data_IF_133102979420
#
_entry.id   IF_133102979420
#
_cell.length_a   1.000
_cell.length_b   1.000
_cell.length_c   1.000
_cell.angle_alpha   90.00
_cell.angle_beta   90.00
_cell.angle_gamma   90.00
#
_symmetry.space_group_name_H-M   'P 1'
#
loop_
_entity.id
_entity.type
_entity.pdbx_description
1 polymer ?
#
# COMPACT_ATOMS: atom_id res chain seq x y z
N UNK A 1 -3.68 -3.48 -51.87
CA UNK A 1 -4.93 -2.32 -51.77
C UNK A 1 -4.62 -1.50 -50.61
N UNK A 2 -4.63 -0.70 -50.96
CA UNK A 2 -4.07 0.97 -49.46
C UNK A 2 -5.79 1.22 -49.51
N UNK A 3 -6.43 1.61 -48.51
CA UNK A 3 -7.57 2.03 -48.46
C UNK A 3 -7.57 2.81 -46.93
N UNK A 4 -7.30 4.39 -46.98
CA UNK A 4 -6.73 5.44 -46.27
C UNK A 4 -8.09 5.20 -45.01
N UNK A 5 -6.78 5.69 -43.59
CA UNK A 5 -7.86 6.02 -42.79
C UNK A 5 -7.02 7.01 -42.54
N UNK A 6 -7.63 7.70 -43.56
CA UNK A 6 -7.52 9.30 -43.26
C UNK A 6 -8.82 9.45 -41.90
N UNK A 7 -8.26 10.99 -40.89
CA UNK A 7 -9.04 10.78 -40.03
C UNK A 7 -10.12 10.96 -39.75
N UNK A 8 -10.73 10.27 -39.13
CA UNK A 8 -11.83 10.50 -38.37
C UNK A 8 -11.44 11.27 -37.12
N UNK A 9 -11.93 12.27 -37.46
CA UNK A 9 -12.15 13.63 -36.60
C UNK A 9 -12.87 12.92 -35.25
N UNK A 10 -12.61 12.85 -34.20
CA UNK A 10 -12.91 12.09 -33.07
C UNK A 10 -14.49 12.86 -32.69
N UNK A 11 -15.46 12.00 -32.66
CA UNK A 11 -16.96 12.55 -32.44
C UNK A 11 -16.94 12.92 -30.78
N UNK A 12 -16.53 14.74 -30.97
CA UNK A 12 -17.58 15.34 -29.94
C UNK A 12 -16.94 15.68 -28.51
N UNK A 13 -16.24 14.46 -28.18
CA UNK A 13 -15.50 14.55 -26.72
C UNK A 13 -14.15 14.87 -26.45
N UNK A 14 -13.41 14.80 -27.16
CA UNK A 14 -11.88 14.97 -27.03
C UNK A 14 -11.70 16.58 -27.30
N UNK A 15 -12.75 17.39 -27.91
CA UNK A 15 -12.60 18.88 -28.66
C UNK A 15 -13.47 19.53 -26.95
N UNK A 16 -14.70 18.39 -26.34
CA UNK A 16 -14.96 18.73 -24.84
C UNK A 16 -13.78 18.68 -23.51
N UNK A 17 -13.41 17.29 -23.63
CA UNK A 17 -11.96 17.55 -22.86
C UNK A 17 -10.76 18.66 -22.89
N UNK A 18 -10.62 19.09 -24.02
CA UNK A 18 -9.72 20.19 -24.58
C UNK A 18 -10.32 21.38 -23.83
N UNK A 19 -11.19 21.84 -24.10
CA UNK A 19 -12.38 22.84 -23.45
C UNK A 19 -12.57 23.05 -21.93
N UNK A 20 -12.93 21.92 -21.42
CA UNK A 20 -12.92 21.98 -19.88
C UNK A 20 -11.76 21.78 -19.47
N UNK A 21 -10.31 20.68 -20.13
CA UNK A 21 -8.83 21.20 -19.34
C UNK A 21 -8.06 22.45 -19.52
N UNK A 22 -8.83 23.40 -20.42
CA UNK A 22 -8.56 24.69 -20.73
C UNK A 22 -8.88 25.52 -20.09
N UNK A 23 -10.58 25.23 -19.43
CA UNK A 23 -10.88 26.16 -18.76
C UNK A 23 -10.52 26.20 -17.20
N UNK A 24 -10.46 25.03 -16.86
CA UNK A 24 -10.47 24.76 -15.23
C UNK A 24 -8.55 25.10 -15.33
N UNK A 25 -7.67 25.14 -16.45
CA UNK A 25 -6.69 25.64 -15.92
C UNK A 25 -5.82 26.96 -15.91
N UNK A 26 -7.17 27.64 -16.72
CA UNK A 26 -7.17 29.28 -16.84
C UNK A 26 -7.27 29.49 -15.25
N UNK A 27 -8.54 29.01 -14.89
CA UNK A 27 -9.05 29.79 -13.48
C UNK A 27 -8.13 29.49 -12.35
N UNK A 28 -6.71 28.64 -12.74
CA UNK A 28 -6.17 28.15 -11.47
C UNK A 28 -5.12 29.30 -11.59
N UNK A 29 -4.28 29.91 -10.26
CA UNK A 29 -3.57 30.89 -9.98
C UNK A 29 -2.25 29.75 -10.39
N UNK A 30 -2.27 28.83 -9.64
CA UNK A 30 -0.61 27.83 -9.84
C UNK A 30 -1.57 27.03 -10.67
N UNK A 31 -1.00 26.68 -11.87
CA UNK A 31 -0.83 25.38 -12.45
C UNK A 31 0.25 24.36 -12.51
N UNK A 32 -0.96 22.70 -12.02
CA UNK A 32 -0.54 22.05 -11.86
C UNK A 32 0.14 21.14 -12.58
N UNK A 33 1.69 20.72 -12.76
CA UNK A 33 2.58 20.93 -14.23
C UNK A 33 2.71 18.78 -14.34
N UNK A 34 2.58 18.36 -13.33
CA UNK A 34 2.34 17.26 -13.23
C UNK A 34 1.13 16.46 -14.04
N UNK A 35 0.04 17.14 -13.12
CA UNK A 35 -1.19 16.57 -13.59
C UNK A 35 -1.36 17.02 -15.18
N UNK A 36 -0.67 18.08 -15.24
CA UNK A 36 -0.92 18.66 -16.93
C UNK A 36 -0.10 17.62 -17.87
N UNK A 37 1.20 17.19 -17.29
CA UNK A 37 1.90 16.19 -17.65
C UNK A 37 1.51 15.12 -18.57
N UNK A 38 0.61 14.59 -17.30
CA UNK A 38 0.20 12.81 -17.15
C UNK A 38 -1.14 13.32 -18.40
N UNK A 39 -1.99 14.24 -18.16
CA UNK A 39 -3.11 14.53 -18.98
C UNK A 39 -2.95 14.01 -20.57
N UNK A 40 -1.54 15.28 -20.26
CA UNK A 40 -1.02 15.50 -22.27
C UNK A 40 -0.42 13.85 -22.40
N UNK A 41 0.28 13.19 -21.95
CA UNK A 41 0.99 12.01 -22.39
C UNK A 41 0.12 11.00 -22.37
N UNK A 42 -1.05 10.70 -21.31
CA UNK A 42 -2.32 9.38 -22.07
C UNK A 42 -2.91 10.21 -23.27
N UNK A 43 -3.79 11.45 -23.14
CA UNK A 43 -3.99 11.98 -24.37
C UNK A 43 -3.02 11.50 -25.90
N UNK A 44 -1.82 12.03 -25.70
CA UNK A 44 -0.85 11.84 -26.92
C UNK A 44 -0.63 10.34 -27.04
N UNK A 45 -0.82 9.94 -26.41
CA UNK A 45 -0.50 7.94 -26.51
C UNK A 45 -1.58 7.47 -27.19
N UNK A 46 -2.88 8.13 -26.62
CA UNK A 46 -4.51 7.60 -27.25
C UNK A 46 -3.97 8.19 -28.56
N UNK A 47 -3.84 9.47 -28.71
CA UNK A 47 -4.10 10.26 -30.23
C UNK A 47 -3.10 9.46 -31.47
N UNK A 48 -1.64 9.25 -30.67
CA UNK A 48 -0.86 8.27 -31.41
C UNK A 48 -0.01 9.51 -33.11
N UNK A 49 0.16 10.32 -32.88
CA UNK A 49 0.69 11.02 -33.88
C UNK A 49 1.45 10.33 -34.63
N UNK A 50 1.54 10.96 -35.81
CA UNK A 50 2.92 10.15 -36.84
C UNK A 50 3.95 10.07 -36.62
N UNK A 51 4.47 11.02 -36.21
CA UNK A 51 5.92 10.85 -35.84
C UNK A 51 5.91 10.07 -34.09
N UNK A 52 5.14 9.61 -33.63
CA UNK A 52 5.36 8.49 -32.32
C UNK A 52 5.08 7.05 -32.89
N UNK A 53 4.68 6.76 -34.01
CA UNK A 53 4.50 5.63 -34.27
C UNK A 53 5.31 4.03 -34.54
N UNK A 54 6.87 4.73 -34.61
CA UNK A 54 7.67 4.00 -34.08
C UNK A 54 8.20 4.01 -32.74
N UNK A 55 8.17 4.58 -31.89
CA UNK A 55 8.07 4.17 -30.65
C UNK A 55 7.35 4.70 -29.73
N UNK A 56 5.94 4.56 -29.75
CA UNK A 56 4.56 3.86 -29.24
C UNK A 56 4.32 2.33 -29.81
N UNK A 57 4.49 1.11 -28.91
CA UNK A 57 4.01 0.00 -29.11
C UNK A 57 2.58 -0.21 -29.40
N UNK A 58 2.03 -1.44 -30.28
CA UNK A 58 0.33 -1.51 -30.53
C UNK A 58 -0.19 -1.52 -29.25
N UNK A 59 -1.80 -1.61 -29.31
CA UNK A 59 -2.35 -2.07 -27.84
C UNK A 59 -2.08 -3.45 -27.72
N UNK A 60 -1.82 -4.48 -28.58
CA UNK A 60 -1.94 -5.71 -28.29
C UNK A 60 -0.87 -5.82 -27.41
N UNK A 61 0.44 -5.23 -28.07
CA UNK A 61 1.69 -5.39 -27.50
C UNK A 61 1.92 -4.82 -25.72
N UNK A 62 0.89 -4.22 -25.69
CA UNK A 62 1.02 -3.60 -23.81
C UNK A 62 -0.26 -3.69 -23.42
N UNK A 63 -1.44 -4.70 -23.83
CA UNK A 63 -2.23 -4.84 -22.75
C UNK A 63 -1.56 -5.77 -21.99
N UNK A 64 -2.59 -5.32 -20.55
CA UNK A 64 -1.88 -5.93 -19.84
C UNK A 64 -2.52 -7.33 -19.27
N UNK A 65 -1.73 -8.04 -19.42
CA UNK A 65 -2.55 -9.44 -18.68
C UNK A 65 -1.37 -10.05 -17.97
N UNK A 66 -1.88 -10.92 -16.87
CA UNK A 66 -1.07 -11.24 -15.73
C UNK A 66 -0.23 -12.20 -16.16
N UNK A 67 -0.75 -13.39 -16.84
CA UNK A 67 -0.20 -14.60 -17.41
C UNK A 67 1.21 -14.00 -18.39
N UNK A 68 0.68 -12.76 -19.34
CA UNK A 68 2.05 -12.40 -20.04
C UNK A 68 2.80 -11.66 -19.33
N UNK A 69 2.88 -11.14 -18.36
CA UNK A 69 3.79 -10.58 -16.93
C UNK A 69 4.44 -11.08 -16.49
N UNK A 70 3.99 -12.11 -16.03
CA UNK A 70 4.58 -12.94 -15.04
C UNK A 70 5.36 -14.67 -15.18
N UNK A 71 4.66 -15.09 -16.79
CA UNK A 71 5.17 -16.21 -16.83
C UNK A 71 6.75 -15.18 -18.09
N UNK A 72 6.77 -14.43 -18.95
CA UNK A 72 7.71 -14.00 -19.64
C UNK A 72 8.49 -12.09 -18.98
N UNK A 73 8.24 -12.11 -18.20
CA UNK A 73 8.77 -10.72 -17.88
C UNK A 73 8.58 -9.48 -18.80
N UNK A 74 6.84 -9.72 -18.99
CA UNK A 74 6.97 -8.65 -20.16
C UNK A 74 6.55 -7.62 -19.44
N UNK A 75 7.50 -6.56 -19.00
CA UNK A 75 7.52 -5.38 -18.07
C UNK A 75 6.50 -4.20 -18.89
N UNK A 76 6.65 -4.27 -20.12
CA UNK A 76 5.96 -2.94 -21.28
C UNK A 76 4.70 -3.12 -20.47
N UNK A 77 4.10 -4.63 -20.67
CA UNK A 77 2.41 -4.37 -20.32
C UNK A 77 1.96 -3.77 -18.83
N UNK A 78 3.42 -4.40 -17.68
CA UNK A 78 2.59 -3.83 -16.64
C UNK A 78 2.94 -2.29 -16.05
N UNK A 79 3.91 -1.79 -17.10
CA UNK A 79 4.42 -0.16 -16.70
C UNK A 79 3.55 0.60 -17.91
N UNK A 80 3.41 0.49 -19.27
CA UNK A 80 2.29 0.88 -20.55
C UNK A 80 1.46 0.89 -20.50
N UNK A 81 0.55 -0.13 -19.65
CA UNK A 81 -0.96 -0.23 -19.76
C UNK A 81 -1.76 0.63 -19.30
N UNK A 82 -1.89 1.52 -18.34
CA UNK A 82 -2.01 2.28 -17.51
C UNK A 82 -2.40 3.51 -18.97
N UNK A 83 -1.67 4.09 -19.53
CA UNK A 83 -1.61 4.95 -20.88
C UNK A 83 -2.19 4.59 -21.64
N UNK A 84 -2.60 3.32 -22.27
CA UNK A 84 -3.31 3.14 -23.46
C UNK A 84 -4.95 3.36 -23.10
N UNK A 85 -5.76 3.59 -23.89
CA UNK A 85 -7.04 3.73 -23.97
C UNK A 85 -7.24 2.71 -25.14
N UNK A 86 -9.00 2.30 -25.55
CA UNK A 86 -9.23 1.61 -26.23
C UNK A 86 -10.54 2.31 -26.71
N UNK A 87 -10.92 3.59 -26.06
CA UNK A 87 -12.24 4.71 -27.18
C UNK A 87 -12.20 5.99 -26.56
N UNK A 88 -12.31 6.88 -27.43
CA UNK A 88 -13.09 8.42 -27.13
C UNK A 88 -13.65 8.53 -25.75
N UNK A 89 -14.46 7.55 -25.26
CA UNK A 89 -15.20 7.65 -23.82
C UNK A 89 -14.34 7.57 -22.57
N UNK A 90 -13.78 6.27 -22.71
CA UNK A 90 -12.62 5.81 -21.50
C UNK A 90 -11.52 6.78 -21.62
N UNK A 91 -10.79 7.04 -22.28
CA UNK A 91 -9.93 8.26 -22.28
C UNK A 91 -10.42 9.31 -21.73
N UNK A 92 -11.81 10.18 -22.39
CA UNK A 92 -12.29 11.16 -21.62
C UNK A 92 -12.53 11.12 -20.26
N UNK A 93 -13.54 10.24 -20.09
CA UNK A 93 -14.01 9.65 -18.35
C UNK A 93 -12.75 9.29 -17.26
N UNK A 94 -11.55 9.10 -17.93
CA UNK A 94 -9.86 9.20 -16.86
C UNK A 94 -9.29 10.21 -16.72
N UNK A 95 -9.37 10.93 -17.93
CA UNK A 95 -8.67 12.53 -18.56
C UNK A 95 -9.18 13.52 -17.26
N UNK A 96 -10.96 13.04 -17.24
CA UNK A 96 -11.88 14.42 -16.49
C UNK A 96 -11.52 14.00 -14.79
N UNK A 97 -11.54 12.77 -14.67
CA UNK A 97 -11.03 12.35 -13.54
C UNK A 97 -9.84 12.54 -12.76
N UNK A 98 -9.02 12.89 -13.81
CA UNK A 98 -7.30 12.61 -13.54
C UNK A 98 -7.39 14.18 -12.90
N UNK A 99 -7.79 15.41 -14.04
CA UNK A 99 -7.91 16.37 -14.01
C UNK A 99 -8.34 16.77 -12.22
N UNK A 100 -9.97 16.91 -12.44
CA UNK A 100 -9.89 16.80 -10.60
C UNK A 100 -9.40 16.64 -9.61
N UNK A 101 -9.01 15.11 -9.83
CA UNK A 101 -8.08 14.70 -8.57
C UNK A 101 -7.04 15.29 -8.38
N UNK A 102 -6.10 15.32 -9.94
CA UNK A 102 -4.55 15.66 -9.67
C UNK A 102 -4.72 17.05 -9.10
N UNK A 103 -5.41 17.63 -9.91
CA UNK A 103 -5.40 19.50 -9.43
C UNK A 103 -5.53 19.42 -7.61
N UNK A 104 -6.47 18.63 -7.13
CA UNK A 104 -6.66 18.84 -5.51
C UNK A 104 -5.11 18.08 -5.07
N UNK A 105 -4.74 17.28 -5.24
CA UNK A 105 -3.62 16.32 -4.79
C UNK A 105 -2.49 17.25 -4.96
N UNK A 106 -2.12 18.06 -6.46
CA UNK A 106 -0.89 18.58 -6.86
C UNK A 106 -0.73 19.55 -6.26
N UNK A 107 -1.89 20.04 -5.87
CA UNK A 107 -1.78 21.54 -4.95
C UNK A 107 -1.56 21.46 -3.43
N UNK A 108 -2.11 20.27 -2.87
CA UNK A 108 -1.93 20.03 -1.81
C UNK A 108 -1.06 19.48 -1.13
N UNK A 109 0.04 18.85 -1.60
CA UNK A 109 1.06 18.12 -1.37
C UNK A 109 2.77 18.72 -2.03
N UNK A 110 2.30 19.51 -3.15
CA UNK A 110 3.27 19.91 -4.08
C UNK A 110 3.66 18.98 -5.52
N UNK A 111 3.75 19.40 -6.47
CA UNK A 111 4.39 18.83 -7.44
C UNK A 111 5.52 17.49 -7.83
N UNK A 112 6.57 17.42 -6.66
CA UNK A 112 7.37 16.28 -6.25
C UNK A 112 7.22 15.08 -6.00
N UNK A 113 5.81 15.67 -4.62
CA UNK A 113 5.72 14.57 -3.59
C UNK A 113 4.14 14.03 -4.62
N UNK A 114 3.66 14.71 -5.28
CA UNK A 114 2.41 14.29 -5.89
C UNK A 114 3.19 13.41 -7.35
N UNK A 115 4.00 14.00 -8.02
CA UNK A 115 4.94 13.07 -9.16
C UNK A 115 5.28 11.51 -8.21
N UNK A 116 5.82 11.41 -7.25
CA UNK A 116 6.56 10.08 -6.38
C UNK A 116 5.19 9.64 -5.77
N UNK A 117 3.77 10.36 -5.59
CA UNK A 117 2.58 9.10 -5.17
C UNK A 117 1.97 8.66 -6.55
N UNK A 118 2.20 9.21 -7.34
CA UNK A 118 1.21 8.60 -8.77
C UNK A 118 2.10 7.44 -8.81
N UNK A 119 3.57 8.08 -9.40
CA UNK A 119 4.89 6.73 -9.82
C UNK A 119 4.78 5.42 -8.60
N UNK A 120 4.01 5.61 -7.33
CA UNK A 120 3.70 4.82 -6.80
C UNK A 120 2.69 3.76 -6.43
N UNK A 121 1.41 4.67 -6.77
CA UNK A 121 0.48 4.25 -7.47
C UNK A 121 0.24 3.48 -8.60
N UNK A 122 0.85 3.82 -9.17
CA UNK A 122 1.04 2.92 -10.37
C UNK A 122 1.75 1.49 -10.30
N UNK A 123 2.75 1.31 -9.47
CA UNK A 123 3.50 0.31 -9.64
C UNK A 123 2.83 -0.65 -8.67
N UNK A 124 2.08 -0.17 -7.19
CA UNK A 124 1.05 -0.66 -6.33
C UNK A 124 0.05 -1.15 -6.95
N UNK A 125 -0.73 -0.63 -7.70
CA UNK A 125 -2.17 -0.78 -8.50
C UNK A 125 -1.48 -2.16 -9.21
N UNK A 126 -0.72 -2.16 -10.52
CA UNK A 126 -0.73 -3.25 -10.99
C UNK A 126 0.06 -4.02 -10.21
N UNK A 127 0.79 -3.96 -9.37
CA UNK A 127 1.42 -4.91 -8.91
C UNK A 127 0.42 -5.96 -7.85
N UNK A 128 -0.78 -5.56 -7.80
CA UNK A 128 -2.12 -5.59 -6.28
C UNK A 128 -2.94 -6.56 -7.39
N UNK A 129 -3.23 -5.78 -8.60
CA UNK A 129 -3.85 -6.70 -10.14
C UNK A 129 -3.07 -7.99 -10.18
N UNK A 130 -1.81 -7.86 -10.13
CA UNK A 130 -0.91 -9.53 -10.98
C UNK A 130 -1.41 -10.26 -9.52
N UNK A 131 -0.88 -9.64 -8.46
CA UNK A 131 -1.13 -10.46 -7.03
C UNK A 131 -2.70 -11.22 -6.93
N UNK A 132 -3.94 -9.94 -7.04
CA UNK A 132 -5.19 -11.04 -7.04
C UNK A 132 -5.71 -11.95 -7.93
N UNK A 133 -4.62 -11.62 -9.57
CA UNK A 133 -5.42 -12.64 -10.57
C UNK A 133 -4.66 -13.59 -10.44
N UNK A 134 -3.45 -14.00 -9.61
CA UNK A 134 -2.11 -15.10 -9.34
C UNK A 134 -3.29 -15.75 -8.27
N UNK A 135 -3.63 -15.44 -6.88
CA UNK A 135 -4.45 -15.76 -6.20
C UNK A 135 -5.90 -16.21 -6.68
N UNK A 136 -6.46 -15.52 -7.45
CA UNK A 136 -7.53 -16.25 -8.04
C UNK A 136 -7.59 -17.56 -8.58
N UNK A 137 -6.29 -17.88 -9.84
CA UNK A 137 -5.94 -18.98 -10.06
C UNK A 137 -5.76 -19.91 -8.86
N UNK A 138 -4.98 -19.54 -7.80
CA UNK A 138 -3.97 -20.43 -7.10
C UNK A 138 -5.07 -20.79 -5.73
N UNK A 139 -6.18 -20.14 -5.25
CA UNK A 139 -7.02 -20.68 -4.20
C UNK A 139 -8.72 -20.58 -5.14
N UNK A 140 -9.24 -20.23 -5.92
CA UNK A 140 -9.94 -20.62 -6.58
C UNK A 140 -10.26 -21.14 -8.02
N UNK A 141 -8.98 -21.43 -8.55
CA UNK A 141 -8.93 -22.15 -9.78
C UNK A 141 -9.67 -21.36 -11.17
N UNK A 142 -9.52 -20.19 -10.91
CA UNK A 142 -9.93 -18.83 -11.84
C UNK A 142 -9.51 -18.45 -12.87
N UNK A 143 -9.15 -19.69 -13.71
CA UNK A 143 -8.63 -19.11 -15.37
C UNK A 143 -8.41 -17.95 -15.61
N UNK A 144 -9.69 -17.14 -15.88
CA UNK A 144 -10.01 -16.67 -16.93
C UNK A 144 -9.15 -15.14 -16.37
N UNK A 145 -9.38 -14.73 -14.77
CA UNK A 145 -8.73 -13.89 -14.51
C UNK A 145 -7.09 -13.50 -14.83
N UNK A 146 -6.66 -14.96 -14.89
CA UNK A 146 -4.84 -15.14 -15.07
C UNK A 146 -4.81 -14.76 -16.48
N UNK A 147 -5.10 -15.76 -17.50
CA UNK A 147 -5.13 -16.03 -18.77
C UNK A 147 -6.00 -15.25 -19.63
N UNK A 148 -6.85 -14.64 -19.03
CA UNK A 148 -7.88 -14.11 -20.41
C UNK A 148 -8.41 -12.59 -19.95
N UNK A 149 -7.67 -12.09 -18.87
CA UNK A 149 -7.81 -10.21 -18.31
C UNK A 149 -7.24 -9.84 -19.56
N UNK A 150 -7.37 -8.92 -19.47
CA UNK A 150 -6.67 -7.98 -20.36
C UNK A 150 -7.64 -6.40 -20.34
N UNK A 151 -6.31 -5.87 -19.66
CA UNK A 151 -6.99 -4.19 -18.97
C UNK A 151 -5.80 -2.98 -19.85
N UNK A 152 -6.66 -1.90 -20.16
CA UNK A 152 -5.54 -0.59 -20.23
C UNK A 152 -6.62 0.20 -19.13
N UNK A 153 -5.53 1.51 -19.40
CA UNK A 153 -6.25 2.24 -18.56
C UNK A 153 -5.53 2.88 -17.24
N UNK A 154 -6.03 4.39 -17.04
CA UNK A 154 -5.14 5.23 -16.16
C UNK A 154 -6.25 4.91 -14.85
N UNK A 155 -7.39 4.17 -14.89
CA UNK A 155 -8.42 4.33 -13.93
C UNK A 155 -7.79 3.81 -12.86
N UNK A 156 -7.16 2.25 -12.32
CA UNK A 156 -6.66 1.71 -11.79
C UNK A 156 -5.97 2.66 -10.55
N UNK A 157 -5.10 3.82 -11.06
CA UNK A 157 -4.16 4.34 -10.41
C UNK A 157 -5.42 5.55 -10.16
N UNK A 158 -6.36 6.03 -10.57
CA UNK A 158 -7.66 7.21 -10.53
C UNK A 158 -8.17 6.45 -9.30
N UNK A 159 -8.69 5.16 -8.88
CA UNK A 159 -8.87 4.65 -8.02
C UNK A 159 -8.23 4.56 -6.21
N UNK A 160 -6.70 4.63 -6.83
CA UNK A 160 -5.67 4.74 -5.84
C UNK A 160 -6.09 6.16 -5.41
N UNK A 161 -5.48 7.05 -6.11
CA UNK A 161 -5.41 8.41 -6.08
C UNK A 161 -6.76 9.48 -5.60
N UNK A 162 -8.17 8.23 -5.73
CA UNK A 162 -9.61 7.98 -5.03
C UNK A 162 -9.73 8.01 -3.83
N UNK A 163 -8.78 7.01 -3.06
CA UNK A 163 -8.43 6.77 -1.96
C UNK A 163 -7.60 7.88 -0.95
N UNK A 164 -6.83 8.38 -1.40
CA UNK A 164 -5.61 9.24 -0.94
C UNK A 164 -6.38 10.76 -0.79
N UNK A 165 -7.13 10.97 -1.99
CA UNK A 165 -7.67 12.42 -1.86
C UNK A 165 -8.68 11.84 -0.67
N UNK A 166 -9.47 10.99 -0.57
CA UNK A 166 -10.96 11.08 0.22
C UNK A 166 -9.96 10.50 2.16
N UNK A 167 -8.86 9.48 2.30
CA UNK A 167 -8.62 9.79 3.62
C UNK A 167 -7.67 10.88 3.94
N UNK A 168 -7.84 12.19 3.64
CA UNK A 168 -7.81 13.40 4.02
C UNK A 168 -8.67 14.39 4.51
N UNK A 169 -10.05 14.22 4.14
CA UNK A 169 -11.18 14.46 4.71
C UNK A 169 -11.73 13.54 5.83
N UNK A 170 -12.61 14.05 6.78
CA UNK A 170 -13.19 13.34 7.98
C UNK A 170 -14.82 13.52 7.12
N UNK A 171 -15.12 14.51 6.20
CA UNK A 171 -16.86 14.53 5.98
C UNK A 171 -17.02 13.73 4.83
N UNK A 172 -18.29 14.01 4.44
CA UNK A 172 -18.54 13.59 3.59
C UNK A 172 -18.13 13.88 1.73
N UNK A 173 -18.22 13.15 0.63
CA UNK A 173 -17.81 13.85 -0.72
C UNK A 173 -19.26 13.30 -1.40
N UNK A 174 -19.20 13.88 -2.76
CA UNK A 174 -19.83 13.73 -3.82
C UNK A 174 -19.52 12.96 -5.03
N UNK A 175 -20.11 11.57 -4.85
CA UNK A 175 -19.75 10.56 -6.13
C UNK A 175 -21.04 10.82 -7.15
N UNK A 176 -20.49 10.90 -8.23
CA UNK A 176 -22.25 11.18 -9.51
C UNK A 176 -23.13 11.86 -8.88
N UNK A 177 -23.23 12.85 -8.25
CA UNK A 177 -24.38 13.25 -7.56
C UNK A 177 -25.13 12.44 -5.55
N UNK A 178 -24.26 11.93 -5.34
CA UNK A 178 -24.49 10.96 -4.04
C UNK A 178 -23.72 11.70 -3.59
N UNK A 179 -24.08 11.86 -2.14
CA UNK A 179 -23.36 12.38 -1.10
C UNK A 179 -23.16 11.02 -0.48
N UNK A 180 -21.74 10.72 0.49
CA UNK A 180 -21.51 9.45 0.57
C UNK A 180 -20.25 9.57 1.81
N UNK A 181 -20.19 9.13 3.02
CA UNK A 181 -18.56 9.30 3.21
C UNK A 181 -17.76 8.65 2.95
N UNK A 182 -16.61 10.04 2.60
CA UNK A 182 -15.45 9.59 1.97
C UNK A 182 -14.52 8.44 2.04
N UNK A 183 -14.53 7.76 3.56
CA UNK A 183 -14.04 6.52 2.76
C UNK A 183 -14.47 5.40 2.43
N UNK A 184 -15.81 5.66 2.20
CA UNK A 184 -16.79 4.68 0.94
C UNK A 184 -16.66 5.68 -0.30
N UNK A 185 -16.78 6.33 -0.69
CA UNK A 185 -16.70 7.08 -2.00
C UNK A 185 -15.79 6.05 -2.67
N UNK A 186 -14.97 5.50 -2.67
CA UNK A 186 -14.37 4.75 -3.77
C UNK A 186 -14.37 3.68 -4.34
N UNK A 187 -15.64 2.98 -3.17
CA UNK A 187 -16.24 1.39 -3.21
C UNK A 187 -17.49 1.77 -3.67
N UNK A 188 -18.30 2.82 -3.36
CA UNK A 188 -19.63 3.35 -4.49
C UNK A 188 -19.09 3.51 -5.60
N UNK A 189 -18.28 4.54 -5.93
CA UNK A 189 -17.32 4.17 -7.32
C UNK A 189 -17.63 3.53 -8.35
N UNK A 190 -16.70 2.13 -7.32
CA UNK A 190 -16.54 0.84 -8.30
C UNK A 190 -17.99 0.48 -8.61
N UNK A 191 -18.76 0.50 -7.48
CA UNK A 191 -20.18 -0.33 -7.82
C UNK A 191 -20.80 0.31 -8.89
N UNK A 192 -20.72 1.46 -8.88
CA UNK A 192 -21.46 2.38 -10.30
C UNK A 192 -20.73 2.10 -11.25
N UNK A 193 -19.22 2.31 -11.38
CA UNK A 193 -18.82 2.14 -12.72
C UNK A 193 -19.04 0.46 -13.30
N UNK A 194 -19.01 -0.56 -12.66
CA UNK A 194 -19.01 -1.49 -13.18
C UNK A 194 -20.99 -2.01 -13.37
N UNK A 195 -21.52 -1.10 -12.76
CA UNK A 195 -23.30 -1.31 -13.28
C UNK A 195 -22.86 -0.32 -14.58
N UNK A 196 -22.43 0.55 -14.73
CA UNK A 196 -22.76 1.69 -15.77
C UNK A 196 -21.86 1.69 -16.88
N UNK A 197 -19.97 1.08 -16.69
CA UNK A 197 -19.33 0.64 -17.93
C UNK A 197 -18.79 -0.63 -17.74
N UNK A 198 -20.15 -1.70 -18.65
CA UNK A 198 -19.61 -3.15 -18.88
C UNK A 198 -18.24 -3.10 -19.52
N UNK A 199 -17.61 -4.07 -18.99
CA UNK A 199 -16.21 -4.73 -20.00
C UNK A 199 -14.89 -4.08 -19.60
N UNK A 200 -14.85 -2.83 -18.40
CA UNK A 200 -14.14 -2.15 -17.41
C UNK A 200 -13.40 -3.54 -16.37
N UNK A 201 -12.23 -3.17 -16.11
CA UNK A 201 -11.41 -4.07 -15.36
C UNK A 201 -11.69 -4.87 -14.09
N UNK A 202 -12.63 -4.82 -13.28
CA UNK A 202 -12.91 -5.00 -11.75
C UNK A 202 -12.17 -5.46 -11.11
N UNK A 203 -10.25 -5.90 -11.30
CA UNK A 203 -9.63 -6.75 -10.53
C UNK A 203 -8.24 -5.74 -10.74
N UNK A 204 -8.48 -4.48 -12.04
CA UNK A 204 -7.73 -3.58 -12.16
C UNK A 204 -8.01 -2.28 -10.86
N UNK A 205 -9.28 -2.19 -11.15
CA UNK A 205 -10.09 -1.22 -10.12
C UNK A 205 -9.87 -1.45 -8.70
N UNK A 206 -10.14 -2.68 -8.52
CA UNK A 206 -9.75 -2.94 -6.78
C UNK A 206 -8.48 -3.24 -6.56
N UNK A 207 -7.80 -3.37 -7.31
CA UNK A 207 -6.26 -3.44 -7.10
C UNK A 207 -5.57 -1.93 -7.17
N UNK A 208 -6.87 -1.23 -8.09
CA UNK A 208 -6.45 0.33 -7.86
C UNK A 208 -6.70 0.97 -5.74
N UNK A 209 -7.99 0.80 -5.76
CA UNK A 209 -8.37 0.77 -4.10
C UNK A 209 -7.82 0.27 -3.22
N UNK A 210 -6.92 -1.04 -3.54
CA UNK A 210 -6.40 -1.24 -2.25
C UNK A 210 -4.83 -1.10 -2.41
N UNK A 211 -4.19 -0.29 -3.75
CA UNK A 211 -2.78 -0.23 -3.71
C UNK A 211 -3.03 1.86 -3.03
N UNK A 212 -3.99 2.30 -2.87
CA UNK A 212 -4.31 3.75 -2.18
C UNK A 212 -4.21 3.39 -0.62
N UNK A 213 -5.56 2.32 0.04
CA UNK A 213 -4.88 1.84 1.28
C UNK A 213 -3.55 1.80 1.56
N UNK A 214 -2.79 0.74 0.71
CA UNK A 214 -1.71 0.53 1.30
C UNK A 214 -0.79 1.31 1.62
N UNK A 215 -0.85 1.98 0.27
CA UNK A 215 -0.10 3.60 0.03
C UNK A 215 -0.03 4.46 1.65
N UNK A 216 -1.41 4.51 2.18
CA UNK A 216 -1.66 5.62 2.84
C UNK A 216 -1.17 5.00 4.40
N UNK A 217 -1.54 3.51 4.67
CA UNK A 217 -0.89 3.01 5.61
C UNK A 217 0.63 3.09 5.86
N UNK A 218 1.55 2.43 4.49
CA UNK A 218 3.28 2.74 4.33
C UNK A 218 3.28 4.26 4.97
N UNK A 219 2.54 5.12 4.12
CA UNK A 219 2.78 6.70 4.19
C UNK A 219 2.82 7.30 5.70
N UNK A 220 1.54 7.06 6.67
CA UNK A 220 1.29 7.10 7.73
C UNK A 220 2.28 6.38 8.93
N UNK A 221 3.09 4.84 8.73
CA UNK A 221 4.25 4.25 9.34
C UNK A 221 5.25 4.59 8.96
N UNK A 222 5.19 5.82 8.70
CA UNK A 222 7.05 6.35 7.80
C UNK A 222 6.87 7.49 8.04
N UNK A 223 6.67 8.49 8.95
CA UNK A 223 6.46 9.98 9.06
C UNK A 223 8.21 10.67 8.86
N UNK A 224 9.24 9.84 8.41
CA UNK A 224 10.30 10.59 8.61
C UNK A 224 11.08 11.10 6.87
N UNK A 225 12.25 11.68 7.16
CA UNK A 225 12.35 12.30 5.81
C UNK A 225 13.43 11.60 5.09
N UNK A 226 12.97 10.65 4.72
CA UNK A 226 13.62 9.81 3.79
C UNK A 226 12.68 10.37 2.81
N UNK A 227 13.38 9.97 1.04
CA UNK A 227 12.86 9.73 -0.37
C UNK A 227 11.67 8.64 -0.59
N UNK A 228 10.19 9.47 -0.69
CA UNK A 228 9.51 8.28 -0.48
C UNK A 228 9.32 6.65 -1.20
N UNK A 229 10.31 6.62 -2.06
CA UNK A 229 11.14 5.61 -3.33
C UNK A 229 11.30 4.71 -2.48
N UNK A 230 12.53 4.73 -1.40
CA UNK A 230 13.02 3.83 -0.84
C UNK A 230 12.00 3.29 0.23
N UNK A 231 11.06 4.50 0.74
CA UNK A 231 10.33 3.99 1.81
C UNK A 231 8.94 2.92 1.26
N UNK A 232 8.80 2.97 0.10
CA UNK A 232 7.25 1.76 -0.34
C UNK A 232 8.31 0.55 -0.62
N UNK A 233 9.75 0.72 -1.35
CA UNK A 233 10.12 -0.60 -1.67
C UNK A 233 10.48 -1.38 -0.26
N UNK A 234 10.92 -0.53 0.62
CA UNK A 234 11.87 -1.28 2.16
C UNK A 234 9.94 -1.43 2.91
N UNK A 235 9.04 -1.44 2.62
CA UNK A 235 7.39 -1.08 3.03
C UNK A 235 6.65 -2.41 2.27
N UNK A 236 6.94 -2.45 1.09
CA UNK A 236 6.74 -3.37 0.38
C UNK A 236 7.19 -5.09 0.87
N UNK A 237 8.92 -5.01 0.52
CA UNK A 237 9.50 -5.86 1.38
C UNK A 237 9.18 -6.55 3.03
N UNK A 238 8.93 -5.17 3.38
CA UNK A 238 8.28 -5.67 5.47
C UNK A 238 7.20 -6.32 5.40
N UNK A 239 6.21 -6.02 4.53
CA UNK A 239 4.55 -6.74 4.22
C UNK A 239 4.83 -7.97 3.43
N UNK A 240 5.62 -8.38 2.15
CA UNK A 240 5.61 -9.47 1.21
C UNK A 240 6.29 -10.17 2.47
N UNK A 241 7.22 -10.04 3.40
CA UNK A 241 7.83 -10.80 4.25
C UNK A 241 6.91 -11.24 5.67
N UNK A 242 6.34 -10.14 5.58
CA UNK A 242 4.92 -10.77 7.24
C UNK A 242 4.56 -11.99 7.41
N UNK A 243 4.19 -12.67 6.36
CA UNK A 243 3.77 -14.22 6.12
C UNK A 243 4.86 -14.91 6.56
N UNK A 244 6.69 -14.58 6.44
CA UNK A 244 7.19 -15.54 6.39
C UNK A 244 7.60 -15.07 7.99
N UNK A 245 7.40 -14.38 8.12
CA UNK A 245 7.76 -13.83 9.61
C UNK A 245 6.86 -14.10 10.75
N UNK A 246 5.36 -13.93 10.32
CA UNK A 246 4.66 -14.59 11.45
C UNK A 246 4.75 -16.63 10.85
N UNK A 247 5.07 -17.14 10.32
CA UNK A 247 5.45 -17.89 10.08
C UNK A 247 6.49 -18.97 11.13
N UNK A 248 7.39 -18.03 10.97
CA UNK A 248 8.51 -18.48 11.92
C UNK A 248 8.16 -17.91 13.19
N UNK A 249 7.49 -17.16 13.78
CA UNK A 249 6.66 -16.83 14.72
C UNK A 249 5.96 -18.31 15.26
N UNK A 250 5.52 -19.17 14.66
CA UNK A 250 5.12 -20.32 14.91
C UNK A 250 6.10 -21.12 15.09
N UNK A 251 6.60 -21.86 14.70
CA UNK A 251 8.20 -22.02 14.77
C UNK A 251 8.63 -21.84 16.45
N UNK A 252 9.25 -20.63 17.31
CA UNK A 252 9.03 -20.68 18.21
C UNK A 252 8.11 -20.39 19.54
N UNK A 253 7.62 -21.55 19.56
CA UNK A 253 6.11 -21.41 20.66
C UNK A 253 6.04 -22.87 20.62
N UNK A 254 6.93 -23.63 21.15
CA UNK A 254 6.91 -24.61 22.55
C UNK A 254 7.75 -25.19 22.67
N UNK A 255 8.42 -24.98 23.72
CA UNK A 255 9.23 -26.19 25.01
C UNK A 255 9.07 -25.62 25.92
N UNK A 256 8.22 -26.44 26.26
CA UNK A 256 7.51 -26.65 27.44
C UNK A 256 8.19 -28.10 28.25
N UNK A 257 8.92 -27.88 28.82
CA UNK A 257 9.32 -28.86 29.61
C UNK A 257 9.44 -28.69 31.15
N UNK A 258 8.16 -29.01 31.87
CA UNK A 258 8.56 -29.21 33.36
C UNK A 258 9.32 -30.28 33.51
N UNK A 259 10.64 -30.31 33.60
CA UNK A 259 11.48 -31.59 34.76
C UNK A 259 12.34 -30.98 35.59
N UNK A 260 12.20 -31.25 36.99
CA UNK A 260 13.37 -30.75 37.68
C UNK A 260 14.83 -30.85 37.81
N UNK A 261 15.70 -30.19 38.89
CA UNK A 261 17.05 -30.24 39.15
C UNK A 261 17.58 -31.18 39.50
N UNK A 262 18.77 -31.32 38.27
CA UNK A 262 19.90 -32.23 38.78
C UNK A 262 20.97 -30.65 38.01
N UNK A 263 22.05 -30.75 38.73
CA UNK A 263 22.87 -29.55 38.50
C UNK A 263 23.99 -30.40 37.49
N UNK A 264 25.38 -29.06 36.99
CA UNK A 264 26.32 -29.43 36.33
C UNK A 264 26.87 -28.16 35.53
N UNK A 265 27.64 -27.36 35.94
CA UNK A 265 28.21 -26.63 35.20
C UNK A 265 28.04 -26.04 33.93
N UNK A 266 28.77 -24.88 33.75
CA UNK A 266 28.17 -23.99 32.49
C UNK A 266 29.11 -23.76 31.22
N UNK A 267 28.43 -23.75 29.95
CA UNK A 267 29.05 -23.81 28.92
C UNK A 267 28.73 -21.54 28.50
N UNK A 268 29.38 -20.81 28.64
CA UNK A 268 29.34 -19.52 28.47
C UNK A 268 28.97 -19.42 26.73
N UNK A 269 27.93 -19.13 26.47
CA UNK A 269 27.93 -18.75 25.30
C UNK A 269 26.99 -17.15 24.88
N UNK A 270 27.50 -16.25 24.76
CA UNK A 270 27.37 -14.35 25.01
C UNK A 270 25.95 -14.35 24.16
N UNK A 271 25.09 -14.35 24.48
CA UNK A 271 23.75 -13.64 23.44
C UNK A 271 22.56 -13.31 24.59
N UNK A 272 22.53 -12.17 25.25
CA UNK A 272 21.45 -11.46 25.52
C UNK A 272 21.30 -11.80 27.26
N UNK A 273 22.31 -11.14 28.00
CA UNK A 273 22.15 -11.48 29.67
C UNK A 273 20.56 -11.62 29.91
N UNK A 274 20.10 -12.64 30.53
CA UNK A 274 18.79 -12.29 31.40
C UNK A 274 19.21 -13.12 32.65
N UNK A 275 18.91 -12.59 33.75
CA UNK A 275 18.78 -12.98 34.98
C UNK A 275 17.14 -12.95 35.34
N UNK A 276 17.36 -13.92 36.26
CA UNK A 276 16.49 -14.62 37.33
C UNK A 276 16.05 -13.94 38.70
N UNK A 277 14.84 -13.50 38.33
CA UNK A 277 14.27 -12.69 39.75
C UNK A 277 14.21 -13.23 40.97
N UNK A 278 14.94 -13.11 41.78
CA UNK A 278 15.32 -14.01 43.32
C UNK A 278 13.85 -14.19 43.81
N UNK A 279 13.08 -13.18 43.97
CA UNK A 279 11.34 -13.35 44.58
C UNK A 279 10.34 -14.15 43.91
N UNK A 280 10.50 -14.25 42.70
CA UNK A 280 9.38 -14.32 41.92
C UNK A 280 9.60 -15.39 40.60
N UNK A 281 11.07 -15.36 40.39
CA UNK A 281 11.70 -16.49 39.85
C UNK A 281 11.54 -15.76 38.52
N UNK A 282 11.02 -15.00 38.32
CA UNK A 282 10.71 -14.24 36.46
C UNK A 282 11.88 -14.36 35.69
N UNK A 283 12.27 -14.49 34.35
CA UNK A 283 13.33 -14.24 33.89
C UNK A 283 13.62 -12.95 33.12
N UNK A 284 14.10 -11.67 33.31
CA UNK A 284 14.33 -10.57 32.85
C UNK A 284 15.23 -9.88 32.00
N UNK A 285 14.87 -9.46 31.01
CA UNK A 285 16.08 -8.75 30.72
C UNK A 285 17.49 -8.94 30.94
N UNK A 286 18.69 -8.87 30.81
CA UNK A 286 19.69 -7.63 31.46
C UNK A 286 19.85 -6.61 31.60
N UNK A 287 19.10 -5.68 30.47
CA UNK A 287 18.94 -4.39 30.64
C UNK A 287 17.89 -3.71 31.93
N UNK A 288 17.51 -4.57 32.57
CA UNK A 288 15.97 -3.80 33.79
C UNK A 288 17.44 -4.71 34.89
N UNK A 289 16.95 -3.56 35.71
CA UNK A 289 17.56 -3.40 36.87
C UNK A 289 16.39 -4.03 37.58
N UNK A 290 15.60 -3.74 37.32
CA UNK A 290 14.15 -4.04 38.16
C UNK A 290 13.50 -5.60 37.32
N UNK A 291 12.68 -6.03 38.26
CA UNK A 291 11.92 -7.44 37.92
C UNK A 291 10.53 -6.90 37.19
N UNK A 292 10.05 -7.24 35.45
CA UNK A 292 9.13 -6.66 35.26
C UNK A 292 7.51 -7.20 35.78
N UNK A 293 7.93 -8.17 36.60
CA UNK A 293 6.79 -8.81 37.05
C UNK A 293 6.81 -8.30 38.29
N UNK A 294 7.42 -8.09 39.66
CA UNK A 294 7.11 -8.11 41.12
C UNK A 294 7.71 -6.72 41.32
N UNK A 295 9.04 -6.00 40.61
CA UNK A 295 9.44 -5.09 40.97
C UNK A 295 10.76 -5.56 42.03
N UNK A 296 11.32 -6.32 42.05
CA UNK A 296 12.30 -6.48 43.01
C UNK A 296 13.81 -6.18 42.48
N UNK A 297 14.26 -5.38 42.53
CA UNK A 297 15.54 -4.89 42.07
C UNK A 297 16.47 -6.35 41.94
N UNK A 298 17.60 -5.98 40.99
CA UNK A 298 18.49 -7.15 40.49
C UNK A 298 19.85 -6.71 41.26
N UNK A 299 19.67 -7.49 42.32
CA UNK A 299 20.65 -7.58 43.42
C UNK A 299 22.67 -7.60 43.09
N UNK A 300 22.73 -5.99 43.15
CA UNK A 300 24.23 -5.91 42.46
C UNK A 300 24.40 -4.58 41.90
N UNK A 301 23.81 -3.51 42.67
CA UNK A 301 24.61 -2.07 42.93
C UNK A 301 24.55 -1.64 44.63
N UNK A 302 25.40 -1.93 45.34
CA UNK A 302 25.89 -0.93 46.49
C UNK A 302 26.35 -1.55 47.73
N UNK A 303 27.27 -0.78 47.63
CA UNK A 303 28.62 -1.72 49.31
C UNK A 303 27.93 -1.35 50.31
N UNK A 304 28.77 -1.96 50.98
CA UNK A 304 28.93 -1.52 52.29
C UNK A 304 28.28 -1.14 53.43
N UNK A 305 27.37 -1.68 54.14
CA UNK A 305 27.15 -2.17 55.58
C UNK A 305 26.20 -2.82 56.31
N UNK A 306 26.54 -3.94 56.64
CA UNK A 306 26.16 -4.82 58.05
C UNK A 306 24.76 -4.68 58.28
N UNK A 307 24.44 -6.25 58.63
CA UNK A 307 23.49 -6.45 59.88
C UNK A 307 21.97 -7.56 58.57
N UNK A 308 21.55 -8.56 59.07
CA UNK A 308 20.57 -8.86 58.89
C UNK A 308 19.64 -9.74 58.31
N UNK A 309 20.11 -11.24 58.06
CA UNK A 309 19.08 -12.30 57.39
C UNK A 309 18.04 -11.66 57.56
N UNK A 310 17.12 -11.56 56.51
CA UNK A 310 15.70 -11.46 56.21
C UNK A 310 15.53 -11.89 54.63
N UNK A 311 15.42 -12.93 54.53
CA UNK A 311 14.37 -13.62 53.26
C UNK A 311 13.46 -13.09 53.51
N UNK A 312 13.35 -11.55 52.61
CA UNK A 312 11.90 -11.10 52.22
C UNK A 312 11.16 -11.68 51.09
N UNK A 313 10.71 -12.39 51.42
CA UNK A 313 9.84 -13.59 50.15
C UNK A 313 8.24 -12.63 50.77
N UNK A 314 8.58 -12.04 49.51
CA UNK A 314 7.19 -11.11 48.95
C UNK A 314 6.16 -11.85 49.43
N UNK A 315 5.08 -11.67 50.01
CA UNK A 315 4.09 -12.47 50.11
C UNK A 315 3.09 -12.53 49.13
N UNK A 316 2.42 -13.64 48.88
CA UNK A 316 1.41 -13.87 47.34
C UNK A 316 0.46 -12.95 47.08
N UNK A 317 0.06 -12.29 48.18
CA UNK A 317 -1.18 -11.65 47.67
C UNK A 317 -0.72 -10.07 47.71
N UNK A 318 0.65 -9.35 48.21
CA UNK A 318 1.00 -8.42 47.62
C UNK A 318 1.40 -8.63 46.19
N UNK A 319 2.65 -9.76 46.10
CA UNK A 319 3.06 -10.04 44.55
C UNK A 319 1.40 -10.01 43.76
N UNK A 320 0.63 -10.02 44.06
CA UNK A 320 -0.65 -10.48 43.06
C UNK A 320 -0.99 -8.85 42.94
N UNK A 321 -0.93 -7.81 44.08
CA UNK A 321 -1.54 -6.72 43.74
C UNK A 321 -0.63 -5.41 43.18
N UNK A 322 0.32 -5.83 43.08
CA UNK A 322 1.65 -5.30 42.26
C UNK A 322 1.25 -5.68 40.93
N UNK A 323 1.23 -6.51 40.52
CA UNK A 323 0.78 -7.40 39.00
C UNK A 323 -0.27 -6.68 38.93
N UNK A 324 -1.65 -6.69 39.13
CA UNK A 324 -2.71 -5.68 38.95
C UNK A 324 -2.54 -4.18 38.79
N UNK A 325 -1.50 -3.35 39.76
CA UNK A 325 -1.38 -2.03 39.28
C UNK A 325 -0.48 -1.88 38.08
N UNK A 326 0.19 -2.56 37.71
CA UNK A 326 1.07 -2.00 36.80
C UNK A 326 0.45 -2.80 35.28
N UNK A 327 -0.27 -4.12 35.20
CA UNK A 327 -1.14 -4.69 33.97
C UNK A 327 -2.47 -4.28 34.01
N UNK A 328 -3.31 -3.53 34.81
CA UNK A 328 -4.65 -3.45 35.01
C UNK A 328 -5.08 -2.04 34.29
N UNK A 329 -5.07 -1.98 33.19
CA UNK A 329 -5.34 -1.44 32.22
C UNK A 329 -6.03 -1.82 30.99
#
# INVERSE_FOLDING_TARGET
>A
MDRGRSGRLSRGMLPLLAFHAVTEYSRLDRKPPITAALLAANTIVYLRPKFLHHLLPTLDQVWFNPHLILKYGDLKRFFLSPFYHIGDSHLVYNMMSLLWKGIQLENSMGSVEFASMVAALLGLSQGITLLLAKALLVFFDYERAYYQEYAVGFSGVLFAMKVVLNSQSDNYTQVYGLIVPSRLAAWVELILIQMFVPGVSFLGHLGGILAGILYMHVKSSYSGPRPLTTTIVSGCVNILSWPLRFLRGFSQRRRISGRGRVGGSPTISSTSSVWSCPSCTFDNSGWLSMCEMCGTNRSGDDGLLSAGLSNDNIPLDELRRRRVQRFGR
#
